data_IF_238278599847
#
_entry.id   IF_238278599847
#
_cell.length_a   1.000
_cell.length_b   1.000
_cell.length_c   1.000
_cell.angle_alpha   90.00
_cell.angle_beta   90.00
_cell.angle_gamma   90.00
#
_symmetry.space_group_name_H-M   'P 1'
#
loop_
_entity.id
_entity.type
_entity.pdbx_description
1 polymer ?
#
# COMPACT_ATOMS: atom_id res chain seq x y z
N UNK A 1 7.47 -20.76 17.45
CA UNK A 1 6.07 -20.63 18.01
C UNK A 1 5.76 -19.11 18.91
N UNK A 2 6.97 -18.68 19.44
CA UNK A 2 7.30 -18.37 20.55
C UNK A 2 7.77 -16.35 19.90
N UNK A 3 8.20 -16.14 18.66
CA UNK A 3 8.67 -15.21 18.38
C UNK A 3 7.39 -14.09 17.89
N UNK A 4 5.97 -15.11 17.26
CA UNK A 4 5.27 -14.19 16.89
C UNK A 4 4.06 -13.31 17.87
N UNK A 5 4.64 -14.07 19.18
CA UNK A 5 3.81 -13.65 20.64
C UNK A 5 4.50 -12.41 21.01
N UNK A 6 5.72 -12.78 21.00
CA UNK A 6 6.18 -11.21 21.85
C UNK A 6 6.37 -9.97 20.88
N UNK A 7 5.98 -10.13 19.35
CA UNK A 7 6.06 -9.02 18.71
C UNK A 7 4.97 -8.54 18.81
N UNK A 8 3.84 -8.99 18.80
CA UNK A 8 2.64 -8.75 19.52
C UNK A 8 2.38 -7.96 20.71
N UNK A 9 2.18 -8.12 21.60
CA UNK A 9 2.88 -7.31 23.02
C UNK A 9 3.92 -6.64 22.83
N UNK A 10 4.74 -6.41 22.08
CA UNK A 10 5.64 -5.27 21.85
C UNK A 10 4.64 -4.16 21.28
N UNK A 11 4.21 -4.20 19.92
CA UNK A 11 3.35 -3.24 19.26
C UNK A 11 2.41 -2.58 19.67
N UNK A 12 1.82 -3.28 20.72
CA UNK A 12 0.67 -2.13 21.42
C UNK A 12 1.57 -1.50 22.55
N UNK A 13 2.47 -1.72 22.95
CA UNK A 13 3.21 -0.96 24.51
C UNK A 13 3.74 0.27 23.43
N UNK A 14 4.39 -0.23 22.04
CA UNK A 14 5.42 0.93 21.05
C UNK A 14 3.66 1.54 21.01
N UNK A 15 2.83 1.52 20.54
CA UNK A 15 1.92 2.23 20.55
C UNK A 15 1.53 3.20 21.94
N UNK A 16 1.35 2.49 22.78
CA UNK A 16 1.63 3.01 24.08
C UNK A 16 1.64 4.14 24.46
N UNK A 17 3.08 4.00 23.99
CA UNK A 17 4.89 4.52 24.36
C UNK A 17 4.99 5.90 23.07
N UNK A 18 4.22 5.78 22.01
CA UNK A 18 3.86 6.99 21.04
C UNK A 18 2.91 7.79 21.41
N UNK A 19 1.52 7.27 21.99
CA UNK A 19 0.75 8.18 22.57
C UNK A 19 0.88 8.92 23.67
N UNK A 20 1.64 8.47 24.63
CA UNK A 20 2.23 9.04 25.86
C UNK A 20 3.01 10.30 25.15
N UNK A 21 4.37 10.17 24.39
CA UNK A 21 5.31 10.72 24.08
C UNK A 21 4.11 12.36 23.29
N UNK A 22 3.52 11.69 22.21
CA UNK A 22 2.42 12.50 22.12
C UNK A 22 1.83 13.68 22.41
N UNK A 23 1.25 12.68 24.25
CA UNK A 23 0.44 13.75 24.83
C UNK A 23 1.47 14.65 25.83
N UNK A 24 2.69 14.10 26.12
CA UNK A 24 3.39 15.10 26.68
C UNK A 24 3.84 16.03 25.89
N UNK A 25 4.30 15.87 24.54
CA UNK A 25 4.65 17.00 23.49
C UNK A 25 3.56 18.17 23.77
N UNK A 26 1.99 17.75 23.56
CA UNK A 26 1.18 18.43 23.44
C UNK A 26 1.49 19.37 24.40
N UNK A 27 1.32 18.61 25.90
CA UNK A 27 1.05 19.10 26.63
C UNK A 27 1.95 20.64 27.56
N UNK A 28 3.25 20.09 27.03
CA UNK A 28 4.39 20.98 27.03
C UNK A 28 3.94 22.41 25.79
N UNK A 29 3.54 21.85 24.63
CA UNK A 29 3.25 23.34 23.61
C UNK A 29 1.96 23.83 24.31
N UNK A 30 1.48 23.44 24.95
CA UNK A 30 0.51 24.38 25.85
C UNK A 30 1.00 25.20 27.15
N UNK A 31 1.41 24.06 28.15
CA UNK A 31 1.72 24.57 29.10
C UNK A 31 3.06 24.78 29.54
N UNK A 32 3.59 25.77 30.66
CA UNK A 32 4.56 25.82 30.88
C UNK A 32 5.54 24.13 31.75
N UNK A 33 6.93 23.96 31.67
CA UNK A 33 7.26 22.80 32.07
C UNK A 33 6.79 22.63 33.84
N UNK A 34 6.83 23.32 34.37
CA UNK A 34 6.58 23.53 35.72
C UNK A 34 4.86 23.03 35.77
N UNK A 35 4.11 23.19 35.42
CA UNK A 35 2.43 23.49 34.94
C UNK A 35 1.90 21.69 35.54
N UNK A 36 1.19 21.54 36.55
CA UNK A 36 0.91 19.80 36.68
C UNK A 36 0.40 19.22 35.61
N UNK A 37 -0.13 19.50 34.52
CA UNK A 37 -0.41 19.08 33.57
C UNK A 37 0.54 18.62 32.75
N UNK A 38 1.58 19.14 32.65
CA UNK A 38 2.61 19.12 31.82
C UNK A 38 3.38 17.87 32.43
N UNK A 39 3.53 18.38 33.86
CA UNK A 39 4.46 17.16 34.57
C UNK A 39 2.96 16.09 34.90
N UNK A 40 2.31 15.47 34.95
CA UNK A 40 1.43 14.51 35.17
C UNK A 40 1.71 13.62 33.34
N UNK A 41 1.73 14.39 32.52
CA UNK A 41 1.60 13.74 31.31
C UNK A 41 3.08 13.13 30.94
N UNK A 42 3.96 14.13 31.54
CA UNK A 42 5.86 13.54 31.75
C UNK A 42 6.13 12.48 32.09
N UNK A 43 5.36 12.36 33.32
CA UNK A 43 5.85 11.56 34.40
C UNK A 43 4.67 10.25 34.01
N UNK A 44 3.87 10.38 33.56
CA UNK A 44 3.25 8.98 32.78
C UNK A 44 3.89 8.71 31.74
N UNK A 45 4.71 8.98 30.47
CA UNK A 45 5.48 8.86 29.62
C UNK A 45 7.00 8.21 30.23
N UNK A 46 7.56 9.16 31.11
CA UNK A 46 8.79 8.29 31.94
C UNK A 46 8.43 6.72 32.55
N UNK A 47 7.35 6.69 33.21
CA UNK A 47 6.53 5.43 34.14
C UNK A 47 6.53 4.16 33.37
N UNK A 48 6.26 4.41 31.81
CA UNK A 48 5.88 3.49 30.96
C UNK A 48 7.18 3.19 30.41
N UNK A 49 7.97 4.08 29.84
CA UNK A 49 9.32 3.57 29.40
C UNK A 49 10.04 2.90 30.66
N UNK A 50 9.97 3.19 31.80
CA UNK A 50 10.48 2.11 33.00
C UNK A 50 10.30 0.96 32.75
N UNK A 51 8.83 0.98 32.80
CA UNK A 51 8.01 -0.55 33.25
C UNK A 51 8.71 -1.61 31.35
N UNK A 52 8.72 -0.56 30.24
CA UNK A 52 9.30 -1.29 29.30
C UNK A 52 10.07 -1.82 29.01
N UNK A 53 11.49 -1.13 29.87
CA UNK A 53 12.75 -1.10 29.83
C UNK A 53 12.97 -2.50 31.08
N UNK A 54 11.96 -2.33 32.43
CA UNK A 54 12.12 -3.59 32.83
C UNK A 54 11.24 -4.69 33.00
N UNK A 55 10.99 -4.74 31.32
CA UNK A 55 10.61 -6.27 31.28
C UNK A 55 11.71 -6.86 29.94
N UNK A 56 12.74 -6.18 29.89
CA UNK A 56 14.10 -6.62 29.22
C UNK A 56 14.01 -6.02 28.03
N UNK A 57 13.16 -5.20 27.64
CA UNK A 57 13.77 -4.43 26.31
C UNK A 57 14.94 -3.32 26.17
N UNK A 58 15.78 -3.61 25.68
CA UNK A 58 17.13 -2.93 25.61
C UNK A 58 17.00 -1.36 24.90
N UNK A 59 15.84 -1.38 23.52
CA UNK A 59 15.03 0.09 23.32
C UNK A 59 14.39 0.52 22.67
N UNK A 60 13.90 1.08 22.74
CA UNK A 60 12.66 1.54 21.69
C UNK A 60 13.03 1.90 20.20
N UNK A 61 12.41 2.29 19.26
CA UNK A 61 12.78 2.92 18.57
C UNK A 61 11.48 3.05 17.49
N UNK A 62 11.39 4.47 17.60
CA UNK A 62 10.63 5.11 16.30
C UNK A 62 10.88 5.38 15.12
N UNK A 63 10.37 5.24 13.69
CA UNK A 63 10.99 6.08 12.78
C UNK A 63 9.78 6.35 11.83
N UNK A 64 10.08 7.77 10.94
CA UNK A 64 9.41 7.73 10.09
C UNK A 64 9.09 7.76 8.95
N UNK A 65 8.54 6.56 8.05
CA UNK A 65 8.55 6.41 6.83
C UNK A 65 7.75 6.65 6.06
N UNK A 66 7.84 7.28 5.09
CA UNK A 66 6.70 7.80 4.02
C UNK A 66 5.37 8.67 4.87
N UNK A 67 6.08 9.18 5.73
CA UNK A 67 5.14 10.08 6.87
C UNK A 67 4.43 9.21 7.68
N UNK A 68 4.84 8.01 8.14
CA UNK A 68 3.45 7.00 9.12
C UNK A 68 4.76 6.50 9.66
N UNK A 69 4.42 6.79 11.14
CA UNK A 69 5.64 6.54 12.43
C UNK A 69 5.69 4.80 12.31
N UNK A 70 6.46 4.38 12.51
CA UNK A 70 6.72 2.80 12.42
C UNK A 70 7.62 2.95 14.03
N UNK A 71 7.69 1.44 14.53
CA UNK A 71 8.32 0.93 15.48
C UNK A 71 8.72 -0.69 15.12
N UNK A 72 10.41 -0.42 15.08
CA UNK A 72 11.33 -2.16 14.41
C UNK A 72 10.59 -1.83 13.00
N UNK A 73 10.27 -0.85 12.39
CA UNK A 73 9.78 -1.10 10.98
C UNK A 73 8.43 -1.52 10.45
N UNK A 74 7.35 -1.90 11.75
CA UNK A 74 6.02 -2.19 11.86
C UNK A 74 4.95 -0.48 12.23
N UNK A 75 4.18 -0.54 11.34
CA UNK A 75 3.60 1.33 11.50
C UNK A 75 2.94 0.73 12.69
N UNK A 76 3.23 2.32 13.26
CA UNK A 76 2.03 2.14 15.01
C UNK A 76 0.97 3.12 14.53
N UNK A 77 -0.18 2.08 14.85
CA UNK A 77 -1.51 2.32 14.33
C UNK A 77 -2.64 2.73 15.43
N UNK A 78 -1.99 3.40 16.39
CA UNK A 78 -3.32 3.82 17.46
C UNK A 78 -3.33 5.22 17.06
N UNK A 79 -4.87 5.81 16.64
CA UNK A 79 -5.00 6.65 16.48
C UNK A 79 -4.33 7.99 15.77
N UNK A 80 -4.91 9.22 16.34
CA UNK A 80 -4.01 10.56 15.99
C UNK A 80 -2.68 10.81 16.37
N UNK A 81 -2.04 9.55 17.73
CA UNK A 81 -1.06 10.04 18.15
C UNK A 81 0.33 9.81 17.20
N UNK A 82 -0.18 8.42 16.49
CA UNK A 82 0.92 7.92 15.43
C UNK A 82 1.38 9.08 14.66
N UNK A 83 0.45 9.51 13.80
CA UNK A 83 -0.02 10.58 13.10
C UNK A 83 0.87 12.09 13.67
N UNK A 84 0.23 12.18 14.71
CA UNK A 84 0.94 13.45 15.30
C UNK A 84 2.57 13.36 15.57
N UNK A 85 2.85 12.46 16.37
CA UNK A 85 4.19 12.10 16.17
C UNK A 85 5.66 11.95 15.20
N UNK A 86 4.68 11.26 13.85
CA UNK A 86 4.93 11.60 12.92
C UNK A 86 5.80 12.79 12.45
N UNK A 87 4.52 13.61 12.48
CA UNK A 87 4.58 15.13 12.06
C UNK A 87 5.61 15.90 12.82
N UNK A 88 5.33 15.72 14.38
CA UNK A 88 6.30 16.37 14.94
C UNK A 88 7.82 16.21 14.74
N UNK A 89 8.54 14.93 14.07
CA UNK A 89 9.78 14.61 13.83
C UNK A 89 10.35 15.26 12.65
N UNK A 90 8.84 15.03 11.68
CA UNK A 90 8.93 15.63 10.02
C UNK A 90 9.16 17.40 10.33
N UNK A 91 8.34 17.93 11.15
CA UNK A 91 8.62 19.60 11.78
C UNK A 91 9.81 19.77 12.18
N UNK A 92 10.94 18.58 12.67
CA UNK A 92 12.44 18.78 13.42
C UNK A 92 13.13 18.35 12.02
N UNK A 93 13.16 17.70 11.06
CA UNK A 93 13.82 17.18 9.70
C UNK A 93 14.86 16.28 10.58
N UNK A 94 13.57 15.28 11.11
CA UNK A 94 14.10 14.07 12.30
C UNK A 94 13.44 12.54 11.83
N UNK A 95 14.25 11.93 11.47
CA UNK A 95 13.75 10.70 10.35
C UNK A 95 12.91 9.50 12.06
N UNK A 96 14.04 9.95 13.01
CA UNK A 96 13.52 8.97 13.96
C UNK A 96 13.80 9.30 15.49
N UNK A 97 13.22 8.54 16.42
CA UNK A 97 14.38 8.29 17.59
C UNK A 97 14.65 6.97 18.34
N UNK A 98 15.38 7.13 19.00
CA UNK A 98 16.15 5.34 19.83
C UNK A 98 15.88 6.31 20.88
N UNK A 99 15.41 5.38 21.92
CA UNK A 99 15.10 5.90 23.47
C UNK A 99 15.77 4.38 24.24
N UNK A 100 17.23 4.42 24.62
CA UNK A 100 17.53 3.32 25.04
C UNK A 100 16.96 3.28 26.92
N UNK A 101 16.93 1.58 27.29
CA UNK A 101 16.87 1.51 28.94
C UNK A 101 18.25 2.26 29.48
N UNK A 102 17.78 3.32 30.52
CA UNK A 102 18.53 3.79 31.12
C UNK A 102 18.49 5.33 30.85
N UNK A 103 18.19 6.42 29.73
CA UNK A 103 17.46 7.26 29.65
C UNK A 103 17.11 8.22 30.91
N UNK A 104 18.06 9.35 31.12
CA UNK A 104 17.47 10.13 32.16
C UNK A 104 16.67 10.77 31.66
N UNK A 105 15.74 11.09 33.14
CA UNK A 105 14.04 11.89 32.91
C UNK A 105 14.77 13.27 32.59
N UNK A 106 15.79 13.76 32.71
CA UNK A 106 16.24 15.36 32.46
C UNK A 106 16.63 15.22 30.44
N UNK A 107 17.09 14.18 30.27
CA UNK A 107 17.80 13.84 28.65
C UNK A 107 16.13 13.80 27.88
N UNK A 108 15.13 13.11 28.19
CA UNK A 108 13.58 12.50 28.16
C UNK A 108 12.81 13.73 28.09
N UNK A 109 13.21 15.09 28.88
CA UNK A 109 12.56 16.02 29.23
C UNK A 109 13.12 17.10 28.30
N UNK A 110 14.49 16.76 27.55
CA UNK A 110 15.00 17.84 26.77
C UNK A 110 14.10 17.20 25.39
N UNK A 111 13.81 15.99 24.87
CA UNK A 111 13.27 15.53 23.68
C UNK A 111 11.99 16.03 23.54
N UNK A 112 11.27 16.30 24.73
CA UNK A 112 9.89 16.67 24.68
C UNK A 112 9.82 18.10 24.32
N UNK A 113 10.63 18.72 25.44
CA UNK A 113 10.93 20.37 24.92
C UNK A 113 11.17 20.87 23.57
N UNK A 114 11.95 19.74 22.86
CA UNK A 114 12.65 20.04 21.46
C UNK A 114 11.55 19.72 20.70
N UNK A 115 10.83 18.55 20.57
CA UNK A 115 9.62 18.02 20.02
C UNK A 115 8.47 19.66 20.13
N UNK A 116 7.95 19.70 21.35
CA UNK A 116 7.26 20.61 21.74
C UNK A 116 7.33 22.72 21.18
N UNK A 117 8.81 22.73 20.21
CA UNK A 117 8.96 23.47 19.46
C UNK A 117 9.95 24.46 20.90
N UNK A 118 9.65 23.93 22.22
CA UNK A 118 10.46 24.66 23.03
C UNK A 118 12.06 25.37 22.86
N UNK A 119 12.89 24.38 22.59
CA UNK A 119 13.84 24.80 21.75
C UNK A 119 14.28 24.98 20.22
N UNK A 120 14.88 25.53 19.58
CA UNK A 120 15.16 25.19 18.58
C UNK A 120 15.83 24.15 17.56
N UNK A 121 15.20 23.80 16.40
CA UNK A 121 15.70 22.73 15.60
C UNK A 121 17.28 22.47 15.28
N UNK A 122 18.09 23.87 15.39
CA UNK A 122 19.38 23.51 14.99
C UNK A 122 19.99 22.91 16.40
N UNK A 123 19.05 22.51 17.21
CA UNK A 123 19.80 22.48 18.34
C UNK A 123 19.27 21.02 19.40
N UNK A 124 19.26 19.79 18.62
CA UNK A 124 18.95 18.80 18.99
C UNK A 124 19.64 18.62 20.03
N UNK A 125 18.36 17.56 21.24
CA UNK A 125 18.43 17.06 22.91
C UNK A 125 19.81 16.16 22.18
N UNK A 126 20.63 16.19 22.95
CA UNK A 126 21.80 15.13 23.22
C UNK A 126 21.51 14.68 24.53
N UNK A 127 21.98 13.37 24.80
CA UNK A 127 22.01 12.50 26.49
C UNK A 127 22.49 11.23 25.88
N UNK A 128 22.68 10.39 27.13
CA UNK A 128 22.67 9.10 27.10
C UNK A 128 21.80 8.47 26.87
N UNK A 129 21.51 7.33 26.22
CA UNK A 129 19.80 6.60 25.36
C UNK A 129 19.18 7.26 25.07
N UNK A 130 19.55 8.75 24.65
CA UNK A 130 18.89 9.10 23.16
C UNK A 130 19.21 9.35 22.11
N UNK A 131 19.25 8.60 20.76
CA UNK A 131 19.82 8.79 19.80
C UNK A 131 18.19 9.41 18.55
N UNK A 132 18.79 10.45 17.92
CA UNK A 132 18.15 11.29 16.61
C UNK A 132 18.70 10.66 15.55
N UNK A 133 17.43 10.19 14.49
CA UNK A 133 17.74 9.42 13.39
C UNK A 133 17.80 10.65 12.26
N UNK A 134 18.66 10.44 11.18
CA UNK A 134 18.36 11.03 10.01
C UNK A 134 17.42 11.41 9.46
N UNK A 135 16.95 12.47 8.91
CA UNK A 135 15.98 12.33 7.56
C UNK A 135 16.18 10.88 6.73
N UNK A 136 14.96 10.14 6.68
CA UNK A 136 15.42 8.45 5.62
C UNK A 136 15.73 7.27 6.23
N UNK A 137 16.04 7.69 7.54
CA UNK A 137 16.64 6.47 8.93
C UNK A 137 15.38 5.41 8.87
N UNK A 138 14.49 5.74 8.54
CA UNK A 138 12.73 4.57 8.45
C UNK A 138 13.36 3.94 7.05
N UNK A 139 13.55 4.30 6.09
CA UNK A 139 13.77 3.53 4.91
C UNK A 139 14.90 2.53 4.94
N UNK A 140 15.89 2.67 5.58
CA UNK A 140 16.50 1.71 5.95
C UNK A 140 16.22 0.26 6.72
N UNK A 141 15.42 0.75 7.50
CA UNK A 141 14.39 -0.18 8.09
C UNK A 141 13.52 -1.30 7.25
N UNK A 142 12.89 -0.75 6.63
CA UNK A 142 12.26 -1.39 5.31
C UNK A 142 12.90 -1.96 4.54
N UNK A 143 14.10 -1.36 3.71
CA UNK A 143 14.98 -1.88 2.99
C UNK A 143 15.43 -3.49 3.06
N UNK A 144 14.93 -3.65 4.51
CA UNK A 144 15.73 -5.21 4.52
C UNK A 144 14.46 -6.28 4.53
N UNK A 145 13.60 -5.98 4.63
CA UNK A 145 12.16 -6.96 4.32
C UNK A 145 11.16 -7.11 3.46
N UNK A 146 12.09 -5.82 2.22
CA UNK A 146 11.17 -6.32 1.04
C UNK A 146 11.59 -5.61 -0.46
N UNK A 147 13.07 -5.69 -0.46
CA UNK A 147 13.97 -5.05 -0.97
C UNK A 147 13.71 -5.43 -2.52
N UNK A 148 12.42 -5.08 -3.56
CA UNK A 148 12.89 -5.57 -4.55
C UNK A 148 14.29 -4.45 -5.75
N UNK A 149 14.69 -5.65 -5.98
CA UNK A 149 16.31 -5.66 -6.57
C UNK A 149 15.90 -4.56 -7.97
N UNK A 150 14.62 -4.21 -8.30
CA UNK A 150 13.62 -3.24 -9.09
C UNK A 150 13.74 -2.38 -8.62
N UNK A 151 13.61 -1.61 -7.50
CA UNK A 151 13.06 -0.18 -6.85
C UNK A 151 14.79 0.67 -6.94
N UNK A 152 15.42 -0.15 -6.48
CA UNK A 152 16.84 0.14 -7.09
C UNK A 152 17.20 0.59 -8.77
N UNK A 153 16.95 -0.65 -9.36
CA UNK A 153 17.26 -0.37 -10.70
C UNK A 153 16.22 0.62 -11.23
N UNK A 154 15.19 1.15 -10.78
CA UNK A 154 14.21 1.65 -10.96
C UNK A 154 13.57 3.04 -10.35
N UNK A 155 14.35 3.58 -10.88
CA UNK A 155 13.98 5.21 -9.49
C UNK A 155 12.79 5.77 -9.73
N UNK A 156 12.15 5.73 -11.07
CA UNK A 156 11.37 6.29 -11.34
C UNK A 156 10.14 5.52 -11.14
N UNK A 157 9.71 3.96 -10.67
CA UNK A 157 8.93 3.69 -9.97
C UNK A 157 9.18 3.20 -8.72
N UNK A 158 9.74 3.90 -7.85
CA UNK A 158 10.07 4.13 -6.65
C UNK A 158 9.04 3.82 -5.93
N UNK A 159 7.60 5.05 -6.06
CA UNK A 159 7.04 5.50 -5.41
C UNK A 159 5.48 4.72 -5.64
N UNK A 160 5.16 3.38 -6.71
CA UNK A 160 4.49 2.68 -6.98
C UNK A 160 4.60 1.50 -6.10
N UNK A 161 6.12 1.14 -5.97
CA UNK A 161 6.50 0.05 -5.12
C UNK A 161 6.51 -0.17 -4.12
N UNK A 162 6.44 1.51 -2.89
CA UNK A 162 6.51 1.57 -2.09
C UNK A 162 5.04 1.51 -1.70
N UNK A 163 4.17 1.99 -2.10
CA UNK A 163 2.39 1.77 -1.93
C UNK A 163 2.23 0.49 -2.18
N UNK A 164 2.70 -0.43 -2.76
CA UNK A 164 2.32 -1.81 -2.58
C UNK A 164 2.96 -2.55 -1.69
N UNK A 165 4.22 -2.64 -1.26
CA UNK A 165 4.98 -3.11 -0.28
C UNK A 165 4.17 -2.57 1.03
N UNK A 166 3.54 -1.28 1.43
CA UNK A 166 2.67 -1.03 2.57
C UNK A 166 1.00 -1.38 2.56
N UNK A 167 0.71 -1.91 1.29
CA UNK A 167 -1.01 -2.29 0.75
C UNK A 167 -0.25 -3.37 1.25
N UNK A 168 0.54 -4.51 0.74
CA UNK A 168 0.91 -5.78 1.43
C UNK A 168 0.94 -5.97 3.09
N UNK A 169 1.62 -5.22 3.44
CA UNK A 169 1.67 -5.43 5.04
C UNK A 169 0.99 -4.85 5.54
N UNK A 170 -0.38 -3.83 5.08
CA UNK A 170 -1.40 -3.94 6.11
C UNK A 170 -2.43 -4.76 5.84
N UNK A 171 -2.50 -5.45 4.71
CA UNK A 171 -3.51 -6.49 4.28
C UNK A 171 -2.85 -7.73 5.28
N UNK A 172 -1.63 -8.33 5.24
CA UNK A 172 -1.35 -9.20 6.17
C UNK A 172 -2.17 -9.26 7.25
N UNK A 173 -1.92 -7.80 8.51
CA UNK A 173 -2.61 -7.85 9.08
C UNK A 173 -3.97 -7.30 9.40
N UNK A 174 -4.83 -7.10 8.69
CA UNK A 174 -6.09 -7.18 8.56
C UNK A 174 -7.00 -7.89 8.15
N UNK A 175 -6.45 -9.07 7.09
CA UNK A 175 -6.60 -10.53 7.44
C UNK A 175 -6.61 -11.45 8.23
N UNK A 176 -5.56 -11.61 8.89
CA UNK A 176 -5.36 -11.89 10.31
C UNK A 176 -6.09 -11.55 11.59
N UNK A 177 -6.76 -10.15 11.45
CA UNK A 177 -7.78 -9.71 12.44
C UNK A 177 -8.84 -9.92 11.86
N UNK A 178 -9.68 -10.34 10.38
CA UNK A 178 -10.83 -10.78 9.97
C UNK A 178 -10.67 -11.99 10.22
N UNK A 179 -9.60 -12.87 9.67
CA UNK A 179 -10.07 -14.26 10.54
C UNK A 179 -9.76 -14.62 11.95
N UNK A 180 -9.39 -13.66 12.63
CA UNK A 180 -9.73 -13.59 14.46
C UNK A 180 -11.38 -13.03 14.64
N UNK A 181 -11.86 -12.88 13.87
CA UNK A 181 -12.97 -12.72 14.51
C UNK A 181 -13.14 -10.90 14.83
N UNK A 182 -11.70 -9.66 14.96
CA UNK A 182 -11.51 -9.16 15.57
C UNK A 182 -11.83 -7.65 14.68
N UNK A 183 -11.70 -6.43 14.90
CA UNK A 183 -11.97 -5.67 14.05
C UNK A 183 -10.20 -5.12 13.80
N UNK A 184 -10.00 -4.76 12.71
CA UNK A 184 -8.82 -3.85 12.44
C UNK A 184 -9.13 -2.90 12.47
N UNK A 185 -7.65 -1.77 12.60
CA UNK A 185 -7.34 -0.21 12.57
C UNK A 185 -7.96 0.14 11.35
N UNK A 186 -8.94 0.71 11.18
CA UNK A 186 -9.36 1.45 9.79
C UNK A 186 -8.64 3.22 9.81
N UNK A 187 -7.97 3.66 10.65
CA UNK A 187 -7.20 4.40 10.14
C UNK A 187 -5.76 4.27 9.51
N UNK A 188 -5.32 3.20 9.64
CA UNK A 188 -4.07 2.51 8.67
C UNK A 188 -4.64 2.01 7.50
N UNK A 189 -5.61 1.67 7.25
CA UNK A 189 -6.47 1.31 5.73
C UNK A 189 -6.95 2.70 5.47
N UNK A 190 -7.03 4.11 6.12
CA UNK A 190 -7.28 5.49 5.60
C UNK A 190 -5.57 5.86 5.29
N UNK A 191 -4.77 5.49 5.95
CA UNK A 191 -3.13 6.15 5.29
C UNK A 191 -2.94 5.37 4.31
N UNK A 192 -3.21 4.13 4.13
CA UNK A 192 -2.68 3.05 2.83
C UNK A 192 -3.21 3.88 1.75
N UNK A 193 -4.71 3.95 1.56
CA UNK A 193 -5.62 3.85 0.74
C UNK A 193 -5.06 5.86 0.11
N UNK A 194 -4.85 6.62 1.28
CA UNK A 194 -4.84 8.05 0.71
C UNK A 194 -3.20 8.10 0.03
N UNK A 195 -1.87 7.48 0.59
CA UNK A 195 -0.80 7.38 -0.09
C UNK A 195 -1.17 6.70 -1.75
N UNK A 196 -1.68 5.89 -1.35
CA UNK A 196 -2.10 5.41 -3.16
C UNK A 196 -3.09 6.20 -4.04
N UNK A 197 -4.03 6.92 -3.00
CA UNK A 197 -4.73 7.64 -3.88
C UNK A 197 -3.78 9.26 -4.33
N UNK A 198 -2.91 9.73 -3.54
CA UNK A 198 -1.75 10.65 -3.96
C UNK A 198 -0.80 10.16 -4.93
N UNK A 199 -0.23 9.43 -4.99
CA UNK A 199 0.64 8.67 -5.98
C UNK A 199 -0.32 8.55 -7.17
N UNK A 200 -1.56 7.89 -7.04
CA UNK A 200 -2.54 7.93 -8.57
C UNK A 200 -2.56 9.42 -9.36
N UNK A 201 -3.03 10.50 -8.21
CA UNK A 201 -2.87 11.56 -8.88
C UNK A 201 -1.95 12.22 -9.16
N UNK A 202 -0.68 12.35 -8.39
CA UNK A 202 0.43 12.51 -9.17
C UNK A 202 1.69 11.91 -9.83
N UNK A 203 1.09 10.74 -10.09
CA UNK A 203 1.85 10.13 -11.03
C UNK A 203 0.85 9.10 -12.21
N UNK A 204 -0.28 9.26 -11.90
CA UNK A 204 -1.80 8.79 -13.22
C UNK A 204 -1.30 7.27 -13.28
N UNK A 205 -1.50 6.76 -14.04
CA UNK A 205 -1.07 5.44 -14.45
C UNK A 205 0.17 4.62 -14.11
N UNK A 206 0.97 5.31 -13.67
CA UNK A 206 2.34 5.35 -12.84
C UNK A 206 2.14 3.85 -12.14
N UNK A 207 1.23 4.78 -11.05
CA UNK A 207 0.47 3.04 -10.04
C UNK A 207 0.73 1.66 -10.24
N UNK A 208 0.32 1.51 -11.79
CA UNK A 208 0.25 0.13 -12.19
C UNK A 208 1.54 -0.76 -11.96
N UNK A 209 2.77 0.22 -12.66
CA UNK A 209 3.86 -0.43 -12.83
C UNK A 209 4.27 -1.47 -11.21
N UNK A 210 3.51 -0.92 -10.25
CA UNK A 210 3.86 -2.37 -9.47
C UNK A 210 2.81 -3.63 -9.43
N UNK A 211 1.75 -3.30 -10.02
CA UNK A 211 1.14 -4.46 -10.82
C UNK A 211 2.01 -5.23 -11.87
N UNK A 212 2.70 -4.67 -12.40
CA UNK A 212 3.41 -5.61 -13.71
C UNK A 212 4.50 -5.85 -13.36
N UNK A 213 5.32 -5.61 -11.92
CA UNK A 213 6.66 -6.47 -11.51
C UNK A 213 6.45 -7.46 -10.57
N UNK A 214 8.18 -8.33 -10.47
CA UNK A 214 7.91 -9.66 -9.62
C UNK A 214 7.99 -8.91 -8.15
N UNK A 215 6.82 -9.42 -7.73
CA UNK A 215 6.93 -9.36 -6.20
C UNK A 215 7.90 -10.51 -5.48
N UNK A 216 8.35 -10.29 -4.13
CA UNK A 216 8.69 -11.37 -3.62
C UNK A 216 7.56 -11.91 -2.27
N UNK A 217 6.87 -11.45 -2.28
CA UNK A 217 5.25 -11.81 -1.16
C UNK A 217 4.73 -13.15 -1.40
N UNK A 218 4.65 -13.66 -0.72
CA UNK A 218 3.74 -14.81 -0.58
C UNK A 218 2.11 -14.52 -1.78
N UNK A 219 2.50 -14.78 -2.42
CA UNK A 219 1.02 -14.95 -3.43
C UNK A 219 -0.61 -14.61 -3.11
N UNK A 220 -0.72 -14.74 -2.18
CA UNK A 220 -1.92 -15.16 -1.89
C UNK A 220 -2.50 -13.63 -1.63
N UNK A 221 -2.10 -12.17 -1.94
CA UNK A 221 -2.55 -11.61 -1.40
C UNK A 221 -2.05 -9.84 -2.72
N UNK A 222 -1.21 -10.79 -3.77
CA UNK A 222 -0.71 -9.46 -4.67
C UNK A 222 -1.69 -9.45 -5.76
N UNK A 223 -2.29 -10.33 -6.19
CA UNK A 223 -3.89 -9.98 -6.31
C UNK A 223 -4.70 -9.02 -6.31
N UNK A 224 -5.30 -8.89 -4.66
CA UNK A 224 -6.05 -8.03 -4.38
C UNK A 224 -5.24 -6.66 -3.94
N UNK A 225 -3.92 -6.64 -3.70
CA UNK A 225 -3.32 -5.22 -4.19
C UNK A 225 -3.34 -4.58 -5.38
N UNK A 226 -2.84 -5.71 -5.80
CA UNK A 226 -3.17 -5.29 -7.75
C UNK A 226 -4.38 -4.89 -8.19
N UNK A 227 -5.33 -5.57 -7.78
CA UNK A 227 -6.67 -4.96 -8.15
C UNK A 227 -6.91 -3.16 -7.57
N UNK A 228 -6.83 -3.08 -6.12
CA UNK A 228 -6.02 -1.74 -5.62
C UNK A 228 -6.22 -1.18 -6.33
N UNK A 229 -4.50 -1.26 -6.62
CA UNK A 229 -3.47 -0.22 -7.40
C UNK A 229 -4.53 0.18 -8.42
N UNK A 230 -4.99 -0.78 -9.64
CA UNK A 230 -5.60 -0.79 -10.72
C UNK A 230 -6.52 -0.01 -10.42
N UNK A 231 -8.03 -0.21 -9.28
CA UNK A 231 -8.90 0.42 -9.30
C UNK A 231 -8.57 2.33 -8.93
N UNK A 232 -7.48 2.09 -7.96
CA UNK A 232 -6.97 3.39 -7.59
C UNK A 232 -6.89 4.37 -8.72
N UNK A 233 -5.59 4.00 -9.47
CA UNK A 233 -5.19 4.55 -10.74
C UNK A 233 -6.07 4.95 -11.70
N UNK A 234 -7.53 4.02 -12.01
CA UNK A 234 -8.43 3.92 -13.11
C UNK A 234 -9.60 5.15 -12.07
N UNK A 235 -9.77 5.37 -11.29
CA UNK A 235 -10.45 6.06 -10.75
C UNK A 235 -10.17 7.74 -10.35
N UNK A 236 -8.92 7.47 -10.34
CA UNK A 236 -8.28 9.01 -9.96
C UNK A 236 -8.65 10.15 -10.66
N UNK A 237 -8.80 10.10 -12.09
CA UNK A 237 -9.51 11.21 -13.21
C UNK A 237 -11.02 11.25 -13.32
N UNK A 238 -11.47 10.32 -12.59
CA UNK A 238 -13.03 10.32 -12.34
C UNK A 238 -13.68 10.80 -11.10
N UNK A 239 -12.53 10.70 -10.03
CA UNK A 239 -12.95 11.22 -8.89
C UNK A 239 -13.06 12.81 -8.47
N UNK A 240 -14.18 13.60 -8.09
CA UNK A 240 -14.55 14.82 -7.97
C UNK A 240 -13.69 15.46 -7.09
N UNK A 241 -13.18 15.37 -6.48
CA UNK A 241 -12.48 15.82 -5.58
C UNK A 241 -10.83 14.64 -4.71
N UNK A 242 -10.17 15.19 -3.83
CA UNK A 242 -9.30 14.26 -3.31
C UNK A 242 -9.89 13.47 -2.12
N UNK A 243 -10.73 13.42 -1.39
CA UNK A 243 -11.38 12.87 -0.42
C UNK A 243 -12.55 11.68 -1.30
N UNK A 244 -12.69 12.53 -2.50
CA UNK A 244 -13.90 10.88 -3.17
C UNK A 244 -12.65 9.96 -3.58
N UNK A 245 -11.46 10.27 -3.80
CA UNK A 245 -10.64 9.03 -4.45
C UNK A 245 -9.64 8.70 -3.16
N UNK A 246 -9.84 9.21 -2.02
CA UNK A 246 -9.50 8.45 -0.36
C UNK A 246 -10.29 6.89 -0.50
N UNK A 247 -11.85 7.73 -0.65
CA UNK A 247 -13.01 6.85 0.07
C UNK A 247 -12.96 5.50 -1.47
N UNK A 248 -12.65 5.99 -2.62
CA UNK A 248 -12.37 5.06 -3.47
C UNK A 248 -11.55 4.20 -3.31
N UNK A 249 -10.26 4.52 -2.99
CA UNK A 249 -9.31 4.02 -2.64
C UNK A 249 -9.40 3.12 -1.48
N UNK A 250 -9.79 3.52 -0.61
CA UNK A 250 -10.45 2.18 0.98
C UNK A 250 -11.09 1.59 0.22
N UNK A 251 -12.26 1.60 -0.50
CA UNK A 251 -13.32 0.43 -0.80
C UNK A 251 -12.35 -0.59 -1.65
N UNK A 252 -11.64 -0.44 -2.56
CA UNK A 252 -10.75 -0.96 -3.68
C UNK A 252 -9.81 -2.06 -2.47
N UNK A 253 -9.38 -1.21 -1.69
CA UNK A 253 -8.56 -1.84 -0.42
C UNK A 253 -8.72 -3.06 -0.13
N UNK A 254 -10.18 -3.19 0.53
CA UNK A 254 -11.31 -3.70 1.26
C UNK A 254 -11.92 -4.58 0.77
N UNK A 255 -12.11 -4.21 -0.57
CA UNK A 255 -12.82 -5.48 -1.62
C UNK A 255 -12.88 -6.88 -0.96
N UNK A 256 -11.61 -7.64 -0.78
CA UNK A 256 -11.76 -8.96 -0.58
C UNK A 256 -11.45 -9.06 1.03
N UNK A 257 -11.63 -8.12 1.74
CA UNK A 257 -11.29 -8.05 3.12
C UNK A 257 -12.01 -9.93 4.02
N UNK A 258 -13.39 -10.08 3.21
CA UNK A 258 -13.85 -11.29 3.96
C UNK A 258 -13.08 -12.74 3.28
N UNK A 259 -12.24 -12.25 2.95
CA UNK A 259 -11.21 -14.15 2.14
C UNK A 259 -10.66 -13.93 3.57
N UNK A 260 -10.63 -13.52 4.97
CA UNK A 260 -9.88 -13.44 6.21
C UNK A 260 -10.86 -14.89 6.84
N UNK A 261 -11.86 -14.27 6.80
CA UNK A 261 -13.14 -15.45 7.10
C UNK A 261 -13.14 -16.74 6.84
N UNK A 262 -12.46 -17.16 5.22
CA UNK A 262 -12.59 -18.01 4.67
C UNK A 262 -11.40 -19.49 5.12
N UNK A 263 -11.30 -20.34 5.44
CA UNK A 263 -10.18 -21.48 6.02
C UNK A 263 -8.87 -20.91 4.77
N UNK A 264 -8.09 -21.06 5.68
CA UNK A 264 -6.37 -20.39 4.51
C UNK A 264 -6.32 -21.64 3.48
N UNK A 265 -6.79 -23.05 3.68
CA UNK A 265 -6.29 -24.06 3.02
C UNK A 265 -7.31 -23.98 2.03
N UNK A 266 -8.43 -22.99 1.74
CA UNK A 266 -9.51 -22.94 0.50
C UNK A 266 -8.73 -21.86 -0.35
N UNK A 267 -8.34 -20.66 0.43
CA UNK A 267 -8.21 -19.45 -0.19
C UNK A 267 -6.52 -19.35 -1.12
N UNK A 268 -5.78 -20.81 -0.49
CA UNK A 268 -4.19 -20.82 -1.28
C UNK A 268 -4.27 -22.07 -1.64
N UNK A 269 -5.31 -22.56 -2.22
CA UNK A 269 -5.22 -23.98 -2.70
C UNK A 269 -4.99 -23.42 -3.93
N UNK A 270 -3.71 -25.10 -4.47
CA UNK A 270 -3.32 -24.66 -5.85
C UNK A 270 -3.54 -25.47 -6.94
N UNK A 271 -4.85 -26.11 -6.90
CA UNK A 271 -5.78 -26.88 -7.97
C UNK A 271 -6.87 -26.01 -7.79
N UNK A 272 -7.83 -26.98 -8.39
CA UNK A 272 -9.56 -27.05 -8.93
C UNK A 272 -9.78 -27.40 -7.51
N UNK A 273 -10.97 -26.14 -7.30
CA UNK A 273 -11.81 -25.98 -5.62
C UNK A 273 -12.64 -27.25 -6.56
N UNK A 274 -12.97 -27.78 -5.13
CA UNK A 274 -14.25 -28.90 -5.36
C UNK A 274 -15.69 -27.73 -5.06
N UNK A 275 -17.32 -27.97 -5.52
CA UNK A 275 -17.85 -27.33 -5.63
C UNK A 275 -18.31 -26.98 -4.20
N UNK A 276 -18.17 -27.26 -2.97
CA UNK A 276 -18.43 -27.25 -1.21
C UNK A 276 -17.29 -25.98 -0.95
N UNK A 277 -15.57 -26.17 -1.51
CA UNK A 277 -14.62 -25.04 -1.34
C UNK A 277 -15.28 -23.46 -2.03
N UNK A 278 -15.70 -23.98 -3.36
CA UNK A 278 -15.72 -22.71 -4.39
C UNK A 278 -17.14 -22.04 -3.72
N UNK A 279 -18.14 -22.56 -3.02
CA UNK A 279 -19.78 -22.18 -2.19
C UNK A 279 -18.85 -21.38 -1.50
N UNK A 280 -17.75 -21.90 -0.22
CA UNK A 280 -17.37 -21.30 0.83
C UNK A 280 -16.82 -20.01 0.82
N UNK A 281 -15.61 -20.28 -0.67
CA UNK A 281 -14.86 -18.75 -1.28
C UNK A 281 -15.74 -18.09 -1.46
N UNK A 282 -16.85 -18.20 -2.48
CA UNK A 282 -17.57 -17.10 -2.56
C UNK A 282 -18.50 -16.17 -1.66
N UNK A 283 -18.63 -16.44 -0.71
CA UNK A 283 -18.75 -16.22 0.98
C UNK A 283 -18.35 -15.06 0.77
N UNK A 284 -17.06 -14.87 0.72
CA UNK A 284 -16.04 -13.63 1.04
C UNK A 284 -16.61 -12.56 1.14
N UNK A 285 -17.19 -11.93 -0.27
CA UNK A 285 -18.42 -10.99 -0.32
C UNK A 285 -19.34 -10.53 0.54
N UNK A 286 -19.97 -11.86 0.76
CA UNK A 286 -21.15 -11.13 2.16
C UNK A 286 -20.53 -11.45 3.34
N UNK A 287 -19.54 -11.97 3.45
CA UNK A 287 -18.90 -11.93 4.89
C UNK A 287 -18.05 -10.33 5.36
N UNK A 288 -17.34 -10.02 4.03
CA UNK A 288 -16.35 -8.77 4.05
C UNK A 288 -17.45 -7.62 4.29
N UNK A 289 -18.38 -7.70 3.69
CA UNK A 289 -19.54 -6.72 3.94
C UNK A 289 -20.09 -6.83 5.12
N UNK A 290 -20.39 -7.98 5.49
CA UNK A 290 -21.13 -8.23 7.17
C UNK A 290 -19.99 -7.46 8.34
N UNK A 291 -18.49 -7.94 8.11
CA UNK A 291 -16.84 -7.47 8.98
C UNK A 291 -17.45 -5.69 8.80
N UNK A 292 -17.05 -5.01 7.88
CA UNK A 292 -17.29 -3.57 7.29
C UNK A 292 -18.11 -2.93 8.13
N UNK A 293 -19.65 -3.32 7.60
CA UNK A 293 -20.96 -2.41 8.36
C UNK A 293 -20.66 -2.38 9.71
N UNK A 294 -19.99 -3.67 10.37
CA UNK A 294 -20.08 -3.17 11.82
C UNK A 294 -18.96 -2.82 12.49
N UNK A 295 -18.02 -2.38 11.51
CA UNK A 295 -16.76 -1.53 11.89
C UNK A 295 -17.37 0.30 12.24
N UNK A 296 -16.59 0.89 12.78
CA UNK A 296 -17.25 2.44 12.80
C UNK A 296 -16.36 2.79 11.57
N UNK A 297 -16.79 4.23 11.35
CA UNK A 297 -16.02 4.68 10.26
C UNK A 297 -15.99 4.67 8.67
N UNK A 298 -16.24 3.13 8.66
CA UNK A 298 -16.38 2.50 7.39
C UNK A 298 -17.33 3.11 6.40
N UNK A 299 -16.99 3.94 5.34
CA UNK A 299 -17.93 4.17 4.66
C UNK A 299 -18.57 3.35 3.74
N UNK A 300 -20.12 3.59 3.43
CA UNK A 300 -21.09 2.87 3.37
C UNK A 300 -20.55 2.25 1.70
N UNK A 301 -19.74 2.54 1.17
CA UNK A 301 -19.32 2.48 -0.39
C UNK A 301 -18.60 1.29 -0.44
N UNK A 302 -17.76 0.99 0.93
CA UNK A 302 -16.74 -0.26 1.30
C UNK A 302 -17.26 -1.49 1.16
N UNK A 303 -18.71 -0.72 1.95
CA UNK A 303 -19.53 -2.52 1.99
C UNK A 303 -20.10 -2.52 1.11
N UNK A 304 -19.89 -1.66 -0.08
CA UNK A 304 -21.33 -2.17 -1.11
C UNK A 304 -19.93 -2.85 -1.86
N UNK A 305 -18.73 -2.20 -2.37
CA UNK A 305 -17.30 -2.82 -2.89
C UNK A 305 -17.32 -4.41 -2.62
N UNK A 306 -17.30 -4.37 -1.34
CA UNK A 306 -17.07 -5.67 -0.84
C UNK A 306 -18.33 -6.38 -1.28
N UNK A 307 -19.46 -6.46 -1.03
CA UNK A 307 -20.89 -7.14 -1.88
C UNK A 307 -20.77 -7.27 -3.05
N UNK A 308 -20.64 -6.20 -3.89
CA UNK A 308 -20.89 -6.09 -5.03
C UNK A 308 -19.95 -6.43 -6.26
N UNK A 309 -18.70 -6.59 -6.05
CA UNK A 309 -17.47 -6.42 -7.29
C UNK A 309 -17.26 -8.13 -7.83
N UNK A 310 -18.14 -9.07 -7.38
CA UNK A 310 -18.46 -10.50 -8.07
C UNK A 310 -19.62 -10.12 -8.78
N UNK A 311 -20.89 -9.15 -8.58
CA UNK A 311 -21.85 -9.07 -9.45
C UNK A 311 -21.67 -8.96 -11.02
N UNK A 312 -22.42 -9.70 -11.64
CA UNK A 312 -22.98 -9.64 -13.24
C UNK A 312 -24.20 -9.03 -13.68
N UNK A 313 -23.96 -8.20 -15.20
CA UNK A 313 -25.21 -8.19 -15.46
C UNK A 313 -26.38 -9.11 -16.06
N UNK A 314 -25.70 -10.33 -16.28
CA UNK A 314 -26.43 -11.33 -16.73
C UNK A 314 -26.85 -12.07 -15.53
N UNK A 315 -26.34 -11.73 -14.26
CA UNK A 315 -27.24 -12.60 -12.93
C UNK A 315 -26.25 -13.55 -12.60
N UNK A 316 -25.35 -14.24 -13.35
CA UNK A 316 -24.59 -15.10 -13.01
C UNK A 316 -23.33 -14.89 -12.12
N UNK A 317 -23.13 -13.77 -11.94
CA UNK A 317 -22.50 -13.23 -10.44
C UNK A 317 -22.95 -13.69 -9.02
N UNK A 318 -22.02 -13.33 -8.35
CA UNK A 318 -22.67 -13.36 -6.95
C UNK A 318 -22.54 -12.45 -5.58
N UNK A 319 -22.35 -12.24 -4.88
CA UNK A 319 -23.87 -13.10 -4.51
C UNK A 319 -25.22 -12.62 -5.14
N UNK A 320 -25.85 -13.47 -4.78
CA UNK A 320 -27.37 -13.01 -5.59
C UNK A 320 -28.39 -12.79 -4.60
N UNK A 321 -28.27 -11.37 -4.20
CA UNK A 321 -29.47 -10.82 -3.39
C UNK A 321 -30.81 -10.70 -3.71
N UNK A 322 -31.33 -11.03 -2.89
CA UNK A 322 -33.17 -10.60 -2.68
C UNK A 322 -33.71 -9.98 -3.48
N UNK A 323 -33.10 -8.84 -3.15
CA UNK A 323 -33.34 -7.41 -4.18
C UNK A 323 -33.32 -7.09 -5.49
N UNK A 324 -33.18 -6.52 -6.46
CA UNK A 324 -32.14 -6.29 -7.46
C UNK A 324 -31.03 -4.89 -6.94
N UNK A 325 -29.93 -5.30 -6.88
CA UNK A 325 -29.12 -4.56 -6.73
C UNK A 325 -28.22 -4.29 -8.00
N UNK A 326 -27.47 -3.40 -8.19
CA UNK A 326 -26.84 -2.75 -9.37
C UNK A 326 -25.93 -2.13 -8.63
N UNK A 327 -24.52 -3.53 -8.90
CA UNK A 327 -23.07 -2.91 -8.68
C UNK A 327 -23.13 -0.83 -9.54
N UNK A 328 -22.41 -0.32 -8.26
CA UNK A 328 -21.89 1.07 -8.89
C UNK A 328 -20.31 0.81 -9.36
N UNK A 329 -20.11 2.62 -10.14
CA UNK A 329 -19.20 2.58 -10.71
C UNK A 329 -17.76 1.78 -10.07
N UNK A 330 -17.47 2.30 -8.58
CA UNK A 330 -16.27 1.64 -8.19
C UNK A 330 -16.22 0.01 -7.85
N UNK A 331 -17.30 -0.46 -7.51
CA UNK A 331 -17.50 -1.98 -7.93
C UNK A 331 -17.27 -2.81 -9.10
N UNK A 332 -17.75 -1.95 -10.16
CA UNK A 332 -17.92 -1.87 -11.41
C UNK A 332 -16.16 -1.93 -11.48
N UNK A 333 -15.50 -1.26 -11.19
CA UNK A 333 -14.25 -0.65 -11.68
C UNK A 333 -13.08 -2.42 -11.24
N UNK A 334 -13.55 -1.83 -9.57
CA UNK A 334 -12.81 -3.32 -9.06
C UNK A 334 -12.70 -4.50 -9.96
N UNK A 335 -14.35 -4.96 -10.71
CA UNK A 335 -14.61 -6.25 -10.54
C UNK A 335 -13.50 -6.28 -12.57
N UNK A 336 -13.60 -4.90 -13.17
CA UNK A 336 -12.73 -4.86 -14.53
C UNK A 336 -11.34 -4.97 -14.02
N UNK A 337 -10.48 -4.44 -12.78
CA UNK A 337 -9.34 -4.56 -12.47
C UNK A 337 -8.85 -6.22 -11.83
N UNK A 338 -10.19 -6.70 -11.34
CA UNK A 338 -9.87 -8.08 -10.87
C UNK A 338 -9.88 -9.24 -12.20
N UNK A 339 -10.66 -8.90 -13.07
CA UNK A 339 -10.49 -9.44 -14.64
C UNK A 339 -9.33 -9.51 -15.24
N UNK A 340 -8.56 -7.89 -15.29
CA UNK A 340 -7.86 -7.39 -15.90
C UNK A 340 -6.24 -8.32 -15.15
N UNK A 341 -6.07 -8.22 -14.03
CA UNK A 341 -5.23 -8.72 -13.60
C UNK A 341 -5.07 -10.57 -13.82
N UNK A 342 -6.56 -11.03 -13.36
CA UNK A 342 -6.61 -12.19 -13.53
C UNK A 342 -5.67 -13.27 -15.13
N UNK A 343 -5.89 -12.01 -15.79
CA UNK A 343 -5.90 -12.82 -17.32
C UNK A 343 -4.72 -12.06 -17.30
N UNK A 344 -3.86 -11.07 -16.91
CA UNK A 344 -2.36 -10.30 -16.79
C UNK A 344 -1.31 -11.83 -16.50
N UNK A 345 -2.08 -11.81 -15.44
CA UNK A 345 -1.10 -12.91 -14.70
C UNK A 345 -0.62 -14.71 -15.30
N UNK A 346 -1.44 -14.90 -16.38
CA UNK A 346 -1.45 -15.61 -17.19
C UNK A 346 -1.30 -17.40 -16.43
N UNK A 347 -1.54 -18.19 -17.09
CA UNK A 347 -1.79 -19.72 -16.54
C UNK A 347 -0.72 -20.26 -16.55
N UNK A 348 0.39 -21.44 -15.34
CA UNK A 348 1.73 -21.57 -15.73
C UNK A 348 1.44 -22.47 -17.04
N UNK A 349 0.38 -22.48 -17.91
CA UNK A 349 1.06 -23.18 -19.61
C UNK A 349 0.38 -22.52 -20.77
N UNK A 350 0.21 -21.08 -20.47
CA UNK A 350 -0.60 -20.14 -20.89
C UNK A 350 0.80 -19.00 -20.98
N UNK A 351 1.09 -18.72 -22.45
CA UNK A 351 1.53 -16.99 -22.54
C UNK A 351 0.69 -15.95 -21.46
N UNK A 352 0.77 -15.02 -20.76
CA UNK A 352 0.32 -14.04 -20.43
C UNK A 352 -0.33 -13.04 -21.63
N UNK A 353 -1.51 -12.72 -21.67
CA UNK A 353 -2.11 -11.72 -22.58
C UNK A 353 -1.74 -10.03 -22.91
N UNK A 354 -1.10 -9.94 -24.20
CA UNK A 354 -1.21 -8.22 -24.07
C UNK A 354 -2.09 -7.80 -23.43
N UNK A 355 -2.36 -6.28 -22.92
CA UNK A 355 -3.04 -5.10 -22.63
C UNK A 355 -4.21 -5.42 -23.56
N UNK A 356 -3.67 -5.11 -24.71
CA UNK A 356 -5.10 -5.25 -25.78
C UNK A 356 -5.85 -6.43 -25.83
N UNK A 357 -5.52 -7.83 -25.41
CA UNK A 357 -5.69 -9.17 -25.61
C UNK A 357 -6.70 -9.46 -24.55
N UNK A 358 -6.41 -8.80 -22.96
CA UNK A 358 -6.88 -8.76 -21.98
C UNK A 358 -8.29 -7.91 -21.76
N UNK A 359 -8.01 -6.85 -22.69
CA UNK A 359 -9.16 -5.95 -22.62
C UNK A 359 -10.33 -6.47 -23.97
N UNK A 360 -10.45 -7.09 -24.72
CA UNK A 360 -11.06 -8.15 -26.08
C UNK A 360 -11.32 -9.35 -25.17
N UNK A 361 -10.84 -9.67 -24.18
CA UNK A 361 -11.51 -10.90 -23.72
C UNK A 361 -12.33 -10.52 -22.74
N UNK A 362 -11.96 -9.27 -21.93
CA UNK A 362 -12.97 -8.74 -20.75
C UNK A 362 -14.30 -8.21 -21.76
N UNK A 363 -14.07 -7.75 -22.71
CA UNK A 363 -15.50 -7.33 -23.59
C UNK A 363 -16.25 -8.52 -24.76
N UNK A 364 -15.26 -9.32 -24.21
CA UNK A 364 -16.38 -10.42 -25.01
C UNK A 364 -16.77 -11.50 -23.57
N UNK A 365 -16.58 -11.36 -22.53
CA UNK A 365 -17.02 -11.84 -21.35
C UNK A 365 -18.71 -11.47 -21.14
N UNK A 366 -19.84 -12.58 -21.14
CA UNK A 366 -20.66 -12.05 -21.03
C UNK A 366 -21.17 -11.42 -19.34
N UNK A 367 -21.88 -10.55 -19.32
CA UNK A 367 -22.42 -9.88 -18.42
C UNK A 367 -21.25 -8.60 -17.85
N UNK A 368 -20.42 -8.35 -18.64
CA UNK A 368 -19.95 -7.25 -19.00
C UNK A 368 -20.14 -5.75 -19.78
N UNK A 369 -21.55 -5.46 -20.63
CA UNK A 369 -22.09 -4.92 -21.43
C UNK A 369 -21.96 -3.56 -20.40
N UNK A 370 -22.55 -3.61 -19.30
CA UNK A 370 -22.62 -2.33 -18.69
C UNK A 370 -20.80 -1.73 -18.08
N UNK A 371 -20.05 -2.14 -18.28
CA UNK A 371 -18.91 -1.50 -18.03
C UNK A 371 -18.31 -1.31 -18.95
N UNK A 372 -18.52 -1.58 -20.08
CA UNK A 372 -17.76 -0.91 -21.99
C UNK A 372 -17.17 0.76 -21.43
N UNK A 373 -17.84 1.47 -20.89
CA UNK A 373 -17.14 2.83 -20.49
C UNK A 373 -15.78 2.70 -19.77
N UNK A 374 -16.02 2.20 -18.65
CA UNK A 374 -14.94 1.49 -17.84
C UNK A 374 -13.89 0.87 -18.40
N UNK A 375 -14.33 0.28 -19.24
CA UNK A 375 -13.22 -0.49 -20.28
C UNK A 375 -12.50 0.33 -20.88
N UNK A 376 -13.25 0.96 -21.38
CA UNK A 376 -12.81 2.16 -22.76
C UNK A 376 -11.73 2.93 -22.08
N UNK A 377 -12.30 3.47 -20.91
CA UNK A 377 -11.41 4.25 -20.13
C UNK A 377 -10.35 3.67 -19.57
N UNK A 378 -10.26 2.57 -18.82
CA UNK A 378 -8.99 1.68 -18.98
C UNK A 378 -7.86 1.58 -20.11
N UNK A 379 -8.52 1.09 -21.17
CA UNK A 379 -7.49 1.22 -21.87
C UNK A 379 -7.01 2.40 -22.67
N UNK A 380 -7.99 3.65 -22.89
CA UNK A 380 -7.09 4.70 -22.99
C UNK A 380 -6.18 5.32 -22.58
N UNK A 381 -5.63 4.47 -20.89
CA UNK A 381 -5.17 4.96 -19.90
C UNK A 381 -3.94 4.33 -19.74
N UNK A 382 -4.35 2.93 -19.94
CA UNK A 382 -3.25 1.86 -19.86
C UNK A 382 -2.08 1.70 -20.33
N UNK A 383 -2.77 1.55 -22.02
CA UNK A 383 -2.08 1.72 -23.78
C UNK A 383 -2.10 -0.13 -23.67
N UNK A 384 -0.82 -0.14 -24.72
CA UNK A 384 -0.57 -1.48 -25.06
C UNK A 384 0.15 -1.72 -24.04
N UNK A 385 1.03 -0.62 -23.65
CA UNK A 385 2.40 -0.82 -22.62
C UNK A 385 2.41 -0.25 -21.21
N UNK A 386 1.39 -0.68 -20.57
CA UNK A 386 1.49 -0.02 -19.31
C UNK A 386 2.50 0.10 -18.62
N UNK A 387 3.05 1.25 -17.73
CA UNK A 387 4.68 1.29 -17.11
C UNK A 387 4.28 -0.31 -16.13
N UNK A 388 5.86 -0.47 -16.07
CA UNK A 388 6.22 -1.58 -15.26
C UNK A 388 6.57 -3.00 -16.12
N UNK A 389 5.88 -2.87 -17.42
CA UNK A 389 6.03 -4.25 -19.02
C UNK A 389 7.33 -4.10 -19.25
N UNK A 390 8.04 -4.94 -19.63
CA UNK A 390 8.89 -5.30 -20.04
C UNK A 390 8.52 -5.35 -21.41
N UNK A 391 9.09 -4.98 -22.49
CA UNK A 391 9.38 -4.45 -23.72
C UNK A 391 10.36 -4.83 -24.81
N UNK A 392 10.27 -5.07 -26.23
CA UNK A 392 11.10 -5.26 -26.69
C UNK A 392 11.18 -4.10 -27.96
N UNK A 393 12.22 -3.67 -28.20
CA UNK A 393 12.26 -2.60 -29.03
C UNK A 393 12.75 -2.96 -30.00
N UNK A 394 12.82 -2.73 -31.29
CA UNK A 394 13.16 -2.87 -33.23
C UNK A 394 14.53 -3.38 -32.96
N UNK A 395 15.33 -2.19 -32.18
CA UNK A 395 16.95 -2.66 -32.17
C UNK A 395 17.48 -4.10 -31.50
N UNK A 396 16.24 -4.74 -31.28
CA UNK A 396 16.50 -5.56 -30.29
C UNK A 396 16.96 -5.47 -28.72
N UNK A 397 17.18 -4.44 -28.03
CA UNK A 397 16.53 -4.47 -26.91
C UNK A 397 15.69 -4.36 -26.03
N UNK A 398 15.71 -4.86 -24.54
CA UNK A 398 14.69 -4.82 -23.68
C UNK A 398 14.54 -3.49 -22.59
N UNK A 399 13.92 -3.08 -22.52
CA UNK A 399 13.48 -2.44 -21.63
C UNK A 399 11.82 -2.63 -20.74
N UNK A 400 12.21 -1.58 -19.65
CA UNK A 400 10.70 -1.44 -19.09
C UNK A 400 10.39 -0.38 -19.08
N UNK A 401 9.14 0.00 -19.18
CA UNK A 401 8.31 0.94 -19.21
C UNK A 401 8.24 1.59 -18.06
N UNK A 402 8.48 3.14 -18.28
CA UNK A 402 8.32 3.94 -16.90
C UNK A 402 7.25 4.84 -17.00
N UNK A 403 7.21 5.36 -17.54
CA UNK A 403 5.99 6.74 -18.35
C UNK A 403 5.34 6.16 -19.53
N UNK A 404 3.93 6.69 -19.66
CA UNK A 404 3.13 6.46 -20.97
C UNK A 404 2.83 7.97 -20.67
N UNK A 405 2.57 8.30 -22.04
CA UNK A 405 1.56 9.63 -22.66
C UNK A 405 0.48 9.56 -23.39
N UNK A 406 -0.54 10.81 -22.35
CA UNK A 406 -1.81 10.20 -23.26
C UNK A 406 -2.18 10.80 -24.56
N UNK A 407 -0.72 11.59 -24.93
CA UNK A 407 -0.95 11.83 -26.39
C UNK A 407 -0.15 11.22 -27.38
N UNK A 408 0.96 10.29 -26.65
CA UNK A 408 1.77 9.75 -27.67
C UNK A 408 1.80 8.12 -27.02
N UNK A 409 0.45 7.56 -27.00
CA UNK A 409 0.11 6.01 -25.94
C UNK A 409 1.24 4.97 -26.56
N UNK A 410 1.27 5.16 -27.79
CA UNK A 410 2.73 4.29 -28.57
C UNK A 410 4.32 4.34 -28.89
N UNK A 411 4.30 5.52 -27.62
CA UNK A 411 5.57 6.05 -27.94
C UNK A 411 6.11 5.90 -26.13
N UNK A 412 6.15 5.56 -25.18
CA UNK A 412 6.41 5.53 -23.84
C UNK A 412 7.73 5.44 -23.75
N UNK A 413 8.21 6.25 -22.17
CA UNK A 413 9.72 6.56 -21.98
C UNK A 413 9.83 5.28 -21.13
N UNK A 414 10.91 4.51 -21.79
CA UNK A 414 11.52 3.40 -21.24
C UNK A 414 12.39 3.02 -20.84
N UNK A 415 13.18 2.52 -19.74
CA UNK A 415 14.49 2.33 -18.95
C UNK A 415 15.23 1.03 -19.59
N UNK A 416 16.05 1.01 -20.46
CA UNK A 416 16.95 -0.34 -21.27
C UNK A 416 17.64 -1.19 -19.99
N UNK A 417 17.29 -2.33 -19.77
CA UNK A 417 17.60 -3.00 -18.94
C UNK A 417 18.65 -4.35 -19.86
N UNK A 418 18.21 -4.63 -20.98
CA UNK A 418 18.95 -6.03 -21.63
C UNK A 418 19.69 -4.99 -22.83
N UNK A 419 20.33 -5.87 -23.52
CA UNK A 419 21.16 -5.17 -24.60
C UNK A 419 20.47 -5.89 -25.61
N UNK A 420 20.57 -5.72 -26.70
CA UNK A 420 20.27 -6.54 -28.28
C UNK A 420 20.68 -7.91 -28.39
N UNK A 421 21.94 -8.33 -27.61
CA UNK A 421 22.28 -9.99 -27.29
C UNK A 421 21.68 -10.87 -25.98
N UNK A 422 20.79 -10.06 -25.14
CA UNK A 422 20.08 -10.23 -24.39
C UNK A 422 20.78 -10.20 -22.37
N UNK A 423 22.23 -9.85 -22.76
CA UNK A 423 23.00 -9.12 -21.41
C UNK A 423 22.53 -8.11 -20.84
N UNK A 424 22.53 -8.55 -19.57
CA UNK A 424 21.99 -7.04 -18.58
C UNK A 424 23.46 -6.20 -18.97
N UNK A 425 22.38 -4.79 -19.17
CA UNK A 425 23.08 -3.38 -18.93
C UNK A 425 24.00 -2.78 -17.70
N UNK A 426 25.16 -2.41 -18.28
CA UNK A 426 25.36 -2.50 -16.60
C UNK A 426 25.02 -1.28 -16.22
N UNK A 427 24.66 -0.03 -16.68
CA UNK A 427 24.42 1.08 -16.66
C UNK A 427 22.95 1.16 -17.40
N UNK A 428 21.65 1.10 -16.73
CA UNK A 428 20.32 1.23 -17.00
C UNK A 428 20.13 2.55 -17.22
N UNK A 429 19.62 2.86 -19.03
CA UNK A 429 19.51 4.21 -19.16
C UNK A 429 18.57 4.54 -19.43
N UNK A 430 17.65 5.57 -19.72
CA UNK A 430 16.41 5.79 -19.89
C UNK A 430 16.23 6.89 -21.34
N UNK A 431 15.22 6.25 -22.28
CA UNK A 431 15.10 6.72 -23.48
C UNK A 431 13.52 7.19 -23.77
N UNK A 432 13.32 8.19 -24.22
CA UNK A 432 12.04 8.88 -24.37
C UNK A 432 11.64 8.66 -26.03
N UNK A 433 10.91 7.30 -26.36
CA UNK A 433 10.58 7.06 -27.50
C UNK A 433 9.84 8.23 -28.22
N UNK A 434 9.06 9.28 -28.13
CA UNK A 434 8.87 10.55 -28.23
C UNK A 434 9.85 11.04 -29.31
N UNK A 435 10.74 11.24 -28.83
CA UNK A 435 11.76 12.24 -29.61
C UNK A 435 11.90 11.82 -30.72
N UNK A 436 12.02 12.90 -31.59
CA UNK A 436 11.82 12.53 -33.25
C UNK A 436 13.38 13.00 -33.34
N UNK A 437 13.69 12.02 -34.41
CA UNK A 437 15.55 11.13 -34.39
C UNK A 437 16.02 10.24 -33.62
N UNK A 438 15.43 9.62 -32.97
CA UNK A 438 15.47 8.31 -32.26
C UNK A 438 15.19 7.32 -33.35
N UNK A 439 15.75 7.47 -34.97
CA UNK A 439 14.99 6.47 -35.93
C UNK A 439 14.41 4.92 -35.13
N UNK A 440 13.28 5.23 -34.96
CA UNK A 440 12.51 4.20 -34.70
C UNK A 440 13.35 2.87 -34.33
N UNK A 441 12.67 3.07 -32.45
CA UNK A 441 12.95 2.09 -31.72
C UNK A 441 11.64 1.78 -31.61
N UNK A 442 10.71 1.47 -32.39
CA UNK A 442 8.84 1.06 -31.82
C UNK A 442 9.03 -0.24 -30.55
N UNK A 443 8.54 -0.27 -30.18
CA UNK A 443 8.08 -1.08 -29.09
C UNK A 443 7.37 -2.23 -29.82
N UNK A 444 7.95 -3.62 -30.24
CA UNK A 444 7.48 -4.38 -31.19
C UNK A 444 6.95 -5.60 -30.13
N UNK A 445 7.04 -5.67 -28.87
CA UNK A 445 6.64 -6.73 -28.31
C UNK A 445 6.50 -5.91 -26.66
N UNK A 446 5.48 -6.55 -26.58
CA UNK A 446 5.11 -6.17 -24.97
C UNK A 446 4.67 -7.93 -23.83
N UNK A 447 5.28 -7.61 -22.75
CA UNK A 447 5.38 -8.62 -21.87
C UNK A 447 4.73 -7.70 -20.67
N UNK A 448 3.38 -8.31 -20.49
CA UNK A 448 2.93 -8.46 -19.11
C UNK A 448 3.57 -9.40 -17.89
N UNK A 449 3.60 -8.79 -17.21
CA UNK A 449 4.55 -9.36 -15.69
C UNK A 449 5.86 -10.79 -16.87
N UNK A 450 7.10 -9.78 -16.26
CA UNK A 450 8.27 -10.25 -16.71
C UNK A 450 8.42 -11.68 -15.73
N UNK A 451 8.79 -12.72 -16.38
CA UNK A 451 8.87 -14.10 -15.71
C UNK A 451 10.61 -13.95 -15.20
#
# INVERSE_FOLDING_TARGET
MNDLVTTHLELDRAEELARRLAAAVSARRIYAPDHTRAQSAFHDLAADLRHVFGLGNERVRFTVTGGILTHEGVPVVNGNAGSNLAQLLHERDCGGVVLRAGIADETLGHLVDWLAGRRPAAFPPQGEGLELLDPGAGEELTENRGKSRFAEQLPELKLPLEVHAKAVELMEHVLAEARAGRHFDFSAVTSVARFAAEAARSGGVQLLAATQLPHESPVAFDHSINVFLITTAMMAPLARDPKELDIFAQAALLHDVGKGTIPQEIVEKKGPLTPEEERMLRRHCENGAKLLARMPHVDPLAVEVAYCHHMRDDGHGYPRPILPIKPGPVSSMVQVGDMFDLIAEGRPTKRGLSADEAVDRILRTPGMKSRRDLLRHFVRRTTNSPPGSEVALESGERAIVVEVFAEAPHHPRVRVVKDSKGGAVAEPYVLDLREAGLDTRPVTQVFLKPK
#
